data_IF_078121183076
#
_entry.id   IF_078121183076
#
_cell.length_a   1.000
_cell.length_b   1.000
_cell.length_c   1.000
_cell.angle_alpha   90.00
_cell.angle_beta   90.00
_cell.angle_gamma   90.00
#
_symmetry.space_group_name_H-M   'P 1'
#
loop_
_entity.id
_entity.type
_entity.pdbx_description
1 polymer ?
#
# COMPACT_ATOMS: atom_id res chain seq x y z
N UNK A 1 -63.01 -30.40 -9.96
CA UNK A 1 -62.16 -30.48 -10.10
C UNK A 1 -61.08 -29.37 -10.58
N UNK A 2 -60.40 -29.27 -10.43
CA UNK A 2 -59.33 -27.71 -10.90
C UNK A 2 -59.10 -26.75 -10.86
N UNK A 3 -59.90 -26.15 -9.42
CA UNK A 3 -59.13 -24.93 -9.82
C UNK A 3 -57.55 -24.46 -9.85
N UNK A 4 -56.96 -24.46 -10.59
CA UNK A 4 -55.60 -24.82 -10.83
C UNK A 4 -55.16 -23.58 -11.01
N UNK A 5 -54.69 -22.82 -10.36
CA UNK A 5 -53.80 -21.85 -10.68
C UNK A 5 -54.12 -20.54 -11.44
N UNK A 6 -54.51 -19.86 -10.87
CA UNK A 6 -53.90 -18.21 -11.17
C UNK A 6 -52.77 -18.11 -10.97
N UNK A 7 -51.71 -18.68 -11.80
CA UNK A 7 -50.39 -18.18 -12.13
C UNK A 7 -50.26 -17.14 -12.24
N UNK A 8 -50.92 -15.87 -10.94
CA UNK A 8 -50.34 -14.59 -10.89
C UNK A 8 -49.09 -14.03 -11.33
N UNK A 9 -48.81 -13.81 -12.90
CA UNK A 9 -47.02 -13.02 -12.78
C UNK A 9 -47.55 -11.83 -12.76
N UNK A 10 -47.26 -11.77 -11.10
CA UNK A 10 -46.98 -9.98 -10.58
C UNK A 10 -46.01 -9.17 -11.71
N UNK A 11 -46.29 -8.40 -12.42
CA UNK A 11 -45.86 -7.51 -13.68
C UNK A 11 -44.79 -6.58 -12.75
N UNK A 12 -43.63 -6.98 -12.92
CA UNK A 12 -42.67 -6.86 -11.68
C UNK A 12 -42.47 -4.74 -12.91
N UNK A 13 -43.02 -4.08 -11.99
CA UNK A 13 -43.16 -2.93 -12.39
C UNK A 13 -41.72 -2.52 -12.84
N UNK A 14 -42.11 -1.64 -13.82
CA UNK A 14 -40.03 -1.55 -14.09
C UNK A 14 -39.31 -1.08 -13.58
N UNK A 15 -40.14 0.29 -12.46
CA UNK A 15 -39.32 0.60 -11.30
C UNK A 15 -38.21 -0.18 -9.92
N UNK A 16 -39.14 -1.39 -10.05
CA UNK A 16 -38.75 -2.59 -8.87
C UNK A 16 -37.79 -3.09 -10.22
N UNK A 17 -37.23 -3.31 -11.44
CA UNK A 17 -36.64 -3.83 -11.98
C UNK A 17 -35.38 -2.76 -11.93
N UNK A 18 -35.47 -1.59 -12.27
CA UNK A 18 -33.96 -0.74 -12.01
C UNK A 18 -33.95 -0.09 -10.86
N UNK A 19 -34.31 -0.61 -9.63
CA UNK A 19 -33.77 -0.49 -7.90
C UNK A 19 -33.53 -1.33 -8.12
N UNK A 20 -33.70 -2.91 -8.42
CA UNK A 20 -33.15 -4.13 -8.43
C UNK A 20 -31.51 -4.15 -8.98
N UNK A 21 -31.88 -3.81 -10.38
CA UNK A 21 -30.92 -3.47 -10.88
C UNK A 21 -29.14 -2.82 -10.03
N UNK A 22 -30.09 -1.26 -9.94
CA UNK A 22 -28.86 -0.10 -8.98
C UNK A 22 -28.47 -1.00 -8.24
N UNK A 23 -29.08 -1.72 -7.16
CA UNK A 23 -28.86 -1.90 -5.97
C UNK A 23 -27.76 -3.46 -6.70
N UNK A 24 -28.19 -4.28 -7.51
CA UNK A 24 -27.15 -5.08 -7.60
C UNK A 24 -25.81 -4.78 -7.94
N UNK A 25 -25.51 -3.47 -9.03
CA UNK A 25 -24.57 -2.85 -9.55
C UNK A 25 -23.69 -2.00 -8.61
N UNK A 26 -24.57 -1.57 -6.96
CA UNK A 26 -23.69 -0.79 -6.00
C UNK A 26 -23.23 -2.41 -5.50
N UNK A 27 -23.90 -3.56 -5.25
CA UNK A 27 -22.95 -4.62 -4.41
C UNK A 27 -21.91 -4.99 -4.55
N UNK A 28 -22.04 -5.37 -6.33
CA UNK A 28 -20.68 -6.01 -7.52
C UNK A 28 -19.55 -4.66 -6.96
N UNK A 29 -19.86 -2.91 -7.02
CA UNK A 29 -19.11 -2.70 -6.84
C UNK A 29 -18.33 -2.42 -5.42
N UNK A 30 -19.00 -2.49 -4.53
CA UNK A 30 -18.93 -2.80 -2.88
C UNK A 30 -17.71 -4.41 -2.94
N UNK A 31 -18.12 -5.53 -3.74
CA UNK A 31 -17.43 -6.26 -3.28
C UNK A 31 -16.25 -6.48 -4.07
N UNK A 32 -16.25 -5.23 -5.15
CA UNK A 32 -14.91 -5.28 -5.90
C UNK A 32 -13.83 -4.33 -5.05
N UNK A 33 -14.15 -3.32 -4.29
CA UNK A 33 -13.42 -2.71 -3.27
C UNK A 33 -13.34 -3.33 -2.29
N UNK A 34 -13.87 -3.92 -2.00
CA UNK A 34 -13.24 -4.73 -0.43
C UNK A 34 -12.55 -5.67 -1.24
N UNK A 35 -12.40 -6.77 -2.13
CA UNK A 35 -11.26 -7.53 -2.63
C UNK A 35 -10.16 -6.84 -2.71
N UNK A 36 -10.36 -5.75 -3.17
CA UNK A 36 -9.19 -4.67 -3.47
C UNK A 36 -8.12 -4.47 -2.31
N UNK A 37 -8.80 -4.40 -1.19
CA UNK A 37 -8.78 -3.85 -0.15
C UNK A 37 -8.28 -5.09 0.60
N UNK A 38 -8.58 -6.15 0.68
CA UNK A 38 -8.08 -7.51 1.38
C UNK A 38 -7.04 -8.01 0.12
N UNK A 39 -6.49 -7.58 -1.07
CA UNK A 39 -5.38 -7.74 -1.24
C UNK A 39 -4.01 -7.88 -1.16
N UNK A 40 -2.81 -8.75 -1.11
CA UNK A 40 -1.71 -8.92 -0.65
C UNK A 40 -0.99 -8.32 -1.28
N UNK A 41 0.27 -7.90 -1.04
CA UNK A 41 1.28 -7.11 -1.76
C UNK A 41 2.53 -8.16 -2.90
N UNK A 42 1.52 -8.96 -3.13
CA UNK A 42 2.07 -10.05 -3.94
C UNK A 42 1.10 -9.23 -5.14
N UNK A 43 0.50 -9.19 -5.06
CA UNK A 43 -0.33 -8.69 -5.87
C UNK A 43 -0.25 -7.65 -6.99
N UNK A 44 0.20 -6.40 -6.50
CA UNK A 44 0.64 -5.59 -6.66
C UNK A 44 2.42 -5.53 -7.33
N UNK A 45 2.86 -6.57 -6.54
CA UNK A 45 4.54 -6.37 -7.00
C UNK A 45 4.40 -7.46 -8.03
N UNK A 46 3.31 -8.70 -7.92
CA UNK A 46 2.88 -9.67 -9.09
C UNK A 46 2.90 -8.99 -10.78
N UNK A 47 2.76 -7.94 -11.00
CA UNK A 47 2.72 -7.08 -12.63
C UNK A 47 4.13 -6.72 -12.32
N UNK A 48 5.00 -6.17 -11.69
CA UNK A 48 6.64 -6.20 -11.71
C UNK A 48 7.55 -7.19 -11.99
N UNK A 49 7.89 -7.28 -12.98
CA UNK A 49 9.14 -8.19 -13.50
C UNK A 49 10.31 -8.24 -12.54
N UNK A 50 10.14 -7.87 -11.04
CA UNK A 50 11.29 -8.11 -10.14
C UNK A 50 11.93 -6.30 -9.66
N UNK A 51 11.28 -5.31 -10.56
CA UNK A 51 11.75 -3.77 -10.30
C UNK A 51 10.92 -3.58 -9.23
N UNK A 52 9.81 -4.03 -8.34
CA UNK A 52 8.85 -3.66 -7.08
C UNK A 52 9.64 -2.32 -6.47
N UNK A 53 10.74 -3.08 -5.68
CA UNK A 53 11.28 -2.76 -4.90
C UNK A 53 12.09 -0.49 -5.05
N UNK A 54 12.74 -1.14 -6.24
CA UNK A 54 12.91 0.34 -6.91
C UNK A 54 11.36 1.27 -7.08
N UNK A 55 10.23 0.93 -7.68
CA UNK A 55 9.28 1.15 -8.07
C UNK A 55 8.92 1.91 -6.50
N UNK A 56 8.56 1.30 -5.69
CA UNK A 56 8.44 2.07 -4.20
C UNK A 56 9.77 2.45 -3.46
N UNK A 57 10.55 2.37 -3.60
CA UNK A 57 11.45 3.39 -3.39
C UNK A 57 11.41 4.85 -4.38
N UNK A 58 11.37 5.02 -5.35
CA UNK A 58 11.04 6.13 -6.17
C UNK A 58 9.86 6.73 -5.97
N UNK A 59 8.99 6.03 -5.50
CA UNK A 59 7.39 6.80 -5.05
C UNK A 59 7.76 7.24 -3.27
N UNK A 60 8.68 6.41 -2.87
CA UNK A 60 8.59 7.15 -1.52
C UNK A 60 9.99 7.43 -0.04
N UNK A 61 11.06 6.72 -0.98
CA UNK A 61 12.49 7.22 -0.70
C UNK A 61 12.67 8.49 0.17
N UNK A 62 12.44 9.17 -0.75
CA UNK A 62 12.80 10.64 -0.01
C UNK A 62 11.74 10.81 1.27
N UNK A 63 10.27 10.79 1.21
CA UNK A 63 9.36 11.06 2.24
C UNK A 63 9.71 9.95 3.87
N UNK A 64 10.52 8.36 3.06
CA UNK A 64 10.69 7.75 4.16
C UNK A 64 12.12 7.96 4.86
N UNK A 65 13.36 8.59 4.23
CA UNK A 65 14.25 9.43 4.79
C UNK A 65 14.21 10.75 4.98
N UNK A 66 13.06 11.83 5.20
CA UNK A 66 12.53 12.59 6.24
C UNK A 66 11.65 12.22 7.05
N UNK A 67 11.25 11.46 7.49
CA UNK A 67 10.41 10.83 8.17
C UNK A 67 11.30 9.89 9.35
N UNK A 68 12.35 9.46 8.90
CA UNK A 68 13.51 8.76 9.67
C UNK A 68 14.40 10.42 10.71
N UNK A 69 14.62 11.63 9.82
CA UNK A 69 15.07 12.21 10.06
C UNK A 69 14.03 13.02 11.26
N UNK A 70 12.94 12.98 11.05
CA UNK A 70 11.67 13.52 12.18
C UNK A 70 11.75 12.96 13.56
N UNK A 71 12.30 11.94 13.02
CA UNK A 71 11.72 10.90 14.51
C UNK A 71 13.46 10.70 14.92
N UNK A 72 14.42 10.68 14.17
CA UNK A 72 16.10 10.22 15.02
C UNK A 72 16.30 11.50 16.19
N UNK A 73 16.82 11.17 17.07
CA UNK A 73 17.32 12.03 18.44
C UNK A 73 18.76 12.05 18.17
N UNK A 74 19.62 12.26 16.65
CA UNK A 74 20.76 13.00 15.73
C UNK A 74 20.19 13.72 14.92
N UNK A 75 19.19 14.23 14.77
CA UNK A 75 18.54 15.78 13.82
C UNK A 75 19.37 16.24 14.12
N UNK A 76 19.40 17.01 15.05
CA UNK A 76 20.03 18.67 15.64
C UNK A 76 21.37 18.10 14.66
N UNK A 77 22.20 16.89 14.95
CA UNK A 77 23.53 16.90 14.76
C UNK A 77 23.81 16.86 13.12
N UNK A 78 22.78 16.55 12.27
CA UNK A 78 22.60 15.77 10.79
C UNK A 78 22.42 17.61 10.44
N UNK A 79 23.72 17.29 9.11
CA UNK A 79 23.66 18.42 7.92
C UNK A 79 23.30 18.33 6.67
N UNK A 80 23.15 17.34 5.92
CA UNK A 80 22.64 16.49 5.26
C UNK A 80 22.89 15.24 5.59
N UNK A 81 21.46 14.96 4.52
CA UNK A 81 20.70 13.28 4.40
C UNK A 81 20.51 12.81 3.19
N UNK A 82 20.83 11.55 2.67
CA UNK A 82 20.07 11.08 1.06
C UNK A 82 19.72 9.63 1.04
N UNK A 83 18.94 9.31 0.49
CA UNK A 83 19.23 8.04 0.18
C UNK A 83 20.28 7.58 -0.88
N UNK A 84 20.59 6.49 -0.59
CA UNK A 84 21.44 5.26 -1.14
C UNK A 84 21.00 4.85 -3.09
N UNK A 85 20.64 5.37 -3.80
CA UNK A 85 19.86 4.57 -5.02
C UNK A 85 20.90 3.39 -5.30
N UNK A 86 20.19 2.56 -5.54
CA UNK A 86 20.58 0.99 -6.38
C UNK A 86 20.55 0.50 -5.11
N UNK A 87 20.70 0.71 -3.33
CA UNK A 87 20.28 -0.36 -2.54
C UNK A 87 19.24 -0.73 -2.00
N UNK A 88 18.11 -0.20 -2.20
CA UNK A 88 16.48 -0.68 -2.27
C UNK A 88 16.70 -1.99 -2.71
N UNK A 89 16.20 -2.83 -1.08
CA UNK A 89 14.90 -4.31 -1.43
C UNK A 89 13.87 -4.22 -0.72
N UNK A 90 13.06 -5.02 -1.44
CA UNK A 90 11.56 -5.26 -0.84
C UNK A 90 11.63 -6.25 -0.37
N UNK A 91 10.92 -6.99 0.65
CA UNK A 91 10.31 -8.26 1.20
C UNK A 91 8.61 -7.31 1.15
N UNK A 92 7.82 -8.64 1.45
CA UNK A 92 6.79 -8.32 1.70
C UNK A 92 5.89 -9.73 2.53
N UNK A 93 5.28 -9.01 3.36
CA UNK A 93 4.06 -10.13 3.83
C UNK A 93 2.70 -10.03 3.82
N UNK A 94 1.92 -10.78 2.76
CA UNK A 94 0.62 -10.47 3.23
C UNK A 94 0.15 -9.20 2.77
N UNK A 95 -0.26 -7.97 4.04
CA UNK A 95 -0.56 -6.72 3.22
C UNK A 95 0.42 -5.35 3.78
N UNK A 96 2.01 -6.32 4.47
CA UNK A 96 2.98 -5.60 4.82
C UNK A 96 3.91 -5.84 3.77
N UNK A 97 4.72 -4.82 3.31
CA UNK A 97 5.80 -4.13 2.94
C UNK A 97 7.25 -4.13 3.92
N UNK A 98 7.72 -4.33 3.48
CA UNK A 98 10.03 -4.14 4.53
C UNK A 98 10.33 -3.53 3.39
N UNK A 99 10.51 -1.94 3.26
CA UNK A 99 11.26 -1.65 2.67
C UNK A 99 12.63 -1.36 2.77
N UNK A 100 13.94 -1.97 2.32
CA UNK A 100 15.22 -1.72 3.00
C UNK A 100 16.24 -1.08 1.81
N UNK A 101 16.89 0.24 2.51
CA UNK A 101 17.94 0.95 1.32
C UNK A 101 18.82 1.16 2.60
N UNK A 102 20.40 1.94 2.48
CA UNK A 102 20.71 2.91 2.98
C UNK A 102 20.73 4.14 2.95
N UNK A 103 20.90 4.91 3.68
CA UNK A 103 21.14 6.44 4.04
C UNK A 103 22.26 6.89 3.64
N UNK A 104 22.73 7.53 3.72
CA UNK A 104 23.97 8.95 3.65
C UNK A 104 23.75 9.73 4.63
N UNK A 105 23.99 10.45 5.48
CA UNK A 105 24.32 11.28 6.18
C UNK A 105 25.26 12.20 6.76
N UNK A 106 25.86 13.65 6.92
CA UNK A 106 26.71 14.13 7.28
C UNK A 106 26.89 14.66 8.74
N UNK A 107 27.36 14.19 9.20
CA UNK A 107 26.98 14.60 10.94
C UNK A 107 28.16 15.28 11.60
N UNK A 108 27.74 16.66 11.97
CA UNK A 108 28.87 17.46 12.86
C UNK A 108 29.90 17.37 13.37
N UNK A 109 29.76 16.02 14.36
CA UNK A 109 30.69 15.54 14.78
C UNK A 109 30.87 14.16 14.50
N UNK A 110 30.53 13.16 13.56
CA UNK A 110 30.86 11.92 13.70
C UNK A 110 31.07 11.73 11.94
N UNK A 111 31.36 12.61 11.54
CA UNK A 111 31.19 12.77 10.08
C UNK A 111 29.79 12.36 9.05
N UNK A 112 30.70 11.32 8.04
CA UNK A 112 29.89 10.85 7.31
C UNK A 112 29.75 9.77 7.55
N UNK A 113 28.52 9.40 7.72
CA UNK A 113 27.76 7.66 8.29
C UNK A 113 26.86 7.37 6.99
N UNK A 114 26.98 5.96 6.99
CA UNK A 114 26.06 5.38 6.24
C UNK A 114 25.19 3.80 6.70
N UNK A 115 24.01 4.35 6.80
CA UNK A 115 23.53 3.13 7.30
C UNK A 115 22.11 2.55 6.77
N UNK A 116 22.16 1.40 7.15
CA UNK A 116 20.73 0.60 6.53
C UNK A 116 19.47 0.44 7.30
N UNK A 117 18.81 1.09 6.74
CA UNK A 117 17.33 1.36 7.26
C UNK A 117 16.32 0.46 6.60
N UNK A 118 15.49 -0.34 7.85
CA UNK A 118 13.94 -0.94 7.38
C UNK A 118 13.03 -0.38 7.49
N UNK A 119 11.92 0.29 6.90
CA UNK A 119 10.59 0.98 7.05
C UNK A 119 9.75 -0.14 6.63
N UNK A 120 8.42 0.08 7.64
CA UNK A 120 7.36 -1.27 7.35
C UNK A 120 6.09 -0.55 6.82
N UNK A 121 5.57 -0.62 5.26
CA UNK A 121 4.54 0.04 5.06
C UNK A 121 3.20 -1.05 5.23
N UNK A 122 2.06 -0.83 5.54
CA UNK A 122 1.09 -1.40 5.82
C UNK A 122 -0.20 -0.88 4.52
N UNK A 123 -0.37 -1.48 3.65
CA UNK A 123 -0.95 -1.37 2.37
C UNK A 123 -2.12 -0.81 2.71
N UNK A 124 -2.82 0.00 2.41
CA UNK A 124 -4.53 0.55 2.49
C UNK A 124 -4.95 0.76 1.06
N UNK A 125 -4.08 0.79 -0.04
CA UNK A 125 -4.86 0.70 -1.21
C UNK A 125 -3.93 -0.03 -2.49
N UNK A 126 -4.39 -0.01 -3.57
CA UNK A 126 -3.09 -0.22 -4.60
C UNK A 126 -1.89 0.23 -4.82
N UNK A 127 -0.51 0.30 -4.89
CA UNK A 127 0.50 0.31 -4.45
C UNK A 127 0.57 1.67 -3.06
N UNK A 128 -0.13 1.89 -2.68
CA UNK A 128 -0.76 2.82 -1.45
C UNK A 128 -0.39 2.06 0.39
N UNK A 129 0.56 3.15 0.97
CA UNK A 129 1.24 2.53 1.75
C UNK A 129 1.01 3.54 2.83
N UNK A 130 0.70 2.79 3.89
CA UNK A 130 0.72 3.83 5.45
C UNK A 130 1.96 3.10 5.92
N UNK A 131 2.96 4.16 5.89
CA UNK A 131 4.31 3.77 6.70
C UNK A 131 4.46 3.64 8.50
N UNK A 132 5.19 2.95 8.36
CA UNK A 132 5.62 3.24 10.26
C UNK A 132 6.93 4.01 10.18
N UNK A 133 7.69 4.19 11.19
CA UNK A 133 9.03 4.43 11.45
C UNK A 133 10.05 3.23 10.90
N UNK A 134 11.25 4.01 10.52
CA UNK A 134 12.32 3.23 10.01
C UNK A 134 12.94 2.11 11.72
N UNK A 135 13.57 1.60 10.94
CA UNK A 135 14.24 0.40 11.99
C UNK A 135 15.96 0.46 12.06
N UNK A 136 16.87 0.94 12.26
CA UNK A 136 18.01 0.32 11.95
C UNK A 136 18.16 -0.97 12.08
N UNK A 137 18.95 -1.73 11.00
CA UNK A 137 19.41 -2.78 10.62
C UNK A 137 20.64 -2.84 11.45
N UNK A 138 21.03 -3.70 12.35
CA UNK A 138 22.22 -3.51 13.77
C UNK A 138 23.07 -4.33 13.55
#
# INVERSE_FOLDING_TARGET
MAAEKEAGRKRLNKKHVVMILSTLAICVLITGAVRIYTLPVDWDAGACSGGYATFVFDKYGERLVQKYLDGSDRKDGIISLEAVEGTQEAEWQDRTIYLHFDITYHHNVEGTVTESLTFTGHRIWFDTYKWGGAMIAG
#
